data_IF_634408415821
#
_entry.id   IF_634408415821
#
_cell.length_a   1.000
_cell.length_b   1.000
_cell.length_c   1.000
_cell.angle_alpha   90.00
_cell.angle_beta   90.00
_cell.angle_gamma   90.00
#
_symmetry.space_group_name_H-M   'P 1'
#
loop_
_entity.id
_entity.type
_entity.pdbx_description
1 polymer ?
#
# COMPACT_ATOMS: atom_id res chain seq x y z
N UNK A 1 -1.29 -5.59 -18.49
CA UNK A 1 0.00 -4.70 -18.01
C UNK A 1 -0.07 -3.90 -19.21
N UNK A 2 0.28 -2.42 -19.77
CA UNK A 2 0.38 -1.36 -20.53
C UNK A 2 1.31 -2.24 -21.80
N UNK A 3 2.12 -3.18 -21.10
CA UNK A 3 2.82 -3.36 -22.31
C UNK A 3 2.41 -4.38 -23.33
N UNK A 4 1.58 -5.53 -22.57
CA UNK A 4 0.80 -6.15 -23.33
C UNK A 4 -0.38 -5.56 -24.02
N UNK A 5 -1.21 -4.56 -23.38
CA UNK A 5 -1.99 -3.29 -24.51
C UNK A 5 -1.32 -3.06 -25.18
N UNK A 6 -0.15 -3.01 -25.62
CA UNK A 6 0.97 -2.27 -26.79
C UNK A 6 1.26 -3.35 -27.98
N UNK A 7 1.41 -4.70 -27.18
CA UNK A 7 1.65 -5.88 -28.11
C UNK A 7 -0.35 -6.06 -28.96
N UNK A 8 -1.34 -6.18 -28.28
CA UNK A 8 -1.64 -6.69 -28.89
C UNK A 8 -2.47 -5.30 -29.74
N UNK A 9 -2.36 -3.99 -29.62
CA UNK A 9 -2.70 -3.11 -30.30
C UNK A 9 -1.90 -3.05 -31.49
N UNK A 10 -0.22 -3.92 -31.41
CA UNK A 10 0.32 -4.05 -32.39
C UNK A 10 -0.36 -5.14 -33.55
N UNK A 11 -0.75 -5.82 -32.89
CA UNK A 11 -1.20 -7.39 -33.63
C UNK A 11 -2.97 -6.94 -34.16
N UNK A 12 -3.58 -5.59 -33.71
CA UNK A 12 -4.99 -5.41 -34.44
C UNK A 12 -4.90 -5.13 -35.80
N UNK A 13 -3.87 -5.51 -36.87
CA UNK A 13 -4.14 -5.47 -38.02
C UNK A 13 -4.07 -6.99 -38.62
N UNK A 14 -3.86 -8.00 -37.64
CA UNK A 14 -4.62 -9.72 -37.97
C UNK A 14 -5.66 -9.89 -38.08
N UNK A 15 -5.99 -11.15 -39.27
CA UNK A 15 -7.65 -11.07 -39.19
C UNK A 15 -7.78 -11.86 -38.29
N UNK A 16 -9.50 -11.35 -37.88
CA UNK A 16 -9.90 -11.99 -36.53
C UNK A 16 -10.69 -13.10 -37.40
N UNK A 17 -10.80 -14.15 -36.78
CA UNK A 17 -10.91 -15.77 -36.65
C UNK A 17 -11.86 -16.02 -35.68
N UNK A 18 -13.29 -16.14 -36.16
CA UNK A 18 -14.68 -16.73 -35.72
C UNK A 18 -14.89 -17.73 -35.69
N UNK A 19 -15.52 -18.65 -34.94
CA UNK A 19 -16.14 -19.70 -34.99
C UNK A 19 -17.16 -20.15 -34.01
N UNK A 20 -18.28 -19.95 -34.80
CA UNK A 20 -19.61 -20.37 -33.72
C UNK A 20 -20.28 -21.79 -34.24
N UNK A 21 -20.85 -22.04 -33.42
CA UNK A 21 -21.70 -23.86 -33.21
C UNK A 21 -22.92 -23.01 -32.67
N UNK A 22 -24.22 -23.06 -33.02
CA UNK A 22 -25.17 -23.18 -32.41
C UNK A 22 -26.07 -24.04 -32.98
N UNK A 23 -27.05 -24.82 -32.04
CA UNK A 23 -27.63 -25.82 -32.06
C UNK A 23 -29.55 -25.18 -31.51
N UNK A 24 -30.33 -25.01 -32.16
CA UNK A 24 -31.62 -24.79 -32.23
C UNK A 24 -32.70 -25.67 -31.99
N UNK A 25 -33.74 -25.85 -31.07
CA UNK A 25 -34.81 -26.91 -31.02
C UNK A 25 -36.04 -26.04 -31.06
N UNK A 26 -36.66 -26.50 -32.11
CA UNK A 26 -37.88 -25.99 -32.25
C UNK A 26 -39.00 -26.64 -32.44
N UNK A 27 -40.10 -26.59 -30.64
CA UNK A 27 -40.90 -27.44 -30.29
C UNK A 27 -42.39 -26.32 -30.82
N UNK A 28 -43.52 -27.24 -31.28
CA UNK A 28 -44.55 -26.73 -31.59
C UNK A 28 -45.04 -26.85 -32.65
N UNK A 29 -46.40 -26.25 -33.23
CA UNK A 29 -47.19 -26.18 -34.21
C UNK A 29 -46.59 -25.21 -35.04
N UNK A 30 -46.37 -25.68 -36.42
CA UNK A 30 -45.36 -24.68 -37.71
C UNK A 30 -46.51 -24.80 -39.18
N UNK A 31 -46.63 -24.12 -39.62
CA UNK A 31 -47.85 -24.48 -41.09
C UNK A 31 -45.94 -25.19 -41.87
N UNK A 32 -46.65 -26.33 -42.68
CA UNK A 32 -46.19 -27.16 -43.42
C UNK A 32 -46.13 -26.25 -45.27
N UNK A 33 -45.33 -26.96 -46.28
CA UNK A 33 -45.55 -26.51 -47.00
C UNK A 33 -46.16 -26.41 -47.88
N UNK A 34 -47.73 -27.12 -47.26
CA UNK A 34 -48.73 -27.47 -48.37
C UNK A 34 -49.80 -26.74 -47.64
N UNK A 35 -49.51 -25.34 -46.45
CA UNK A 35 -50.15 -24.69 -45.46
C UNK A 35 -51.01 -25.33 -44.46
N UNK A 36 -51.00 -26.70 -43.99
CA UNK A 36 -51.95 -27.14 -43.25
C UNK A 36 -50.80 -26.88 -41.80
N UNK A 37 -51.69 -26.63 -40.65
CA UNK A 37 -50.46 -26.73 -39.32
C UNK A 37 -50.61 -28.05 -39.04
N UNK A 38 -49.16 -28.32 -38.68
CA UNK A 38 -48.91 -29.74 -38.33
C UNK A 38 -48.00 -29.59 -36.99
N UNK A 39 -48.20 -30.50 -36.10
CA UNK A 39 -46.83 -30.40 -34.74
C UNK A 39 -45.75 -31.17 -35.86
N UNK A 40 -44.67 -30.05 -35.68
CA UNK A 40 -43.51 -30.34 -35.98
C UNK A 40 -42.14 -29.89 -34.72
N UNK A 41 -41.84 -31.00 -34.39
CA UNK A 41 -40.42 -30.43 -33.94
C UNK A 41 -39.15 -30.84 -34.53
N UNK A 42 -38.15 -29.45 -34.54
CA UNK A 42 -37.40 -29.49 -35.49
C UNK A 42 -35.95 -29.24 -34.82
N UNK A 43 -34.81 -29.52 -35.02
CA UNK A 43 -33.94 -29.65 -34.72
C UNK A 43 -32.68 -28.38 -36.05
N UNK A 44 -32.15 -27.80 -35.57
CA UNK A 44 -31.37 -26.94 -36.53
C UNK A 44 -29.99 -27.27 -35.64
N UNK A 45 -28.77 -27.69 -36.70
CA UNK A 45 -27.70 -27.12 -36.23
C UNK A 45 -26.85 -25.99 -37.33
N UNK A 46 -26.51 -25.24 -36.66
CA UNK A 46 -25.55 -24.63 -38.11
C UNK A 46 -24.19 -24.11 -37.24
N UNK A 47 -23.30 -24.50 -37.88
CA UNK A 47 -21.72 -23.62 -37.70
C UNK A 47 -21.59 -23.05 -38.83
N UNK A 48 -20.60 -21.82 -38.41
CA UNK A 48 -19.87 -20.58 -39.08
C UNK A 48 -18.24 -20.16 -38.86
N UNK A 49 -18.09 -20.02 -39.78
CA UNK A 49 -16.79 -19.61 -39.23
C UNK A 49 -16.34 -18.54 -40.34
N UNK A 50 -16.04 -16.97 -39.72
CA UNK A 50 -15.94 -16.25 -40.58
C UNK A 50 -14.20 -15.36 -39.78
N UNK A 51 -13.68 -14.98 -41.21
CA UNK A 51 -12.49 -14.10 -40.96
C UNK A 51 -12.95 -13.06 -41.17
N UNK A 52 -12.65 -11.95 -40.36
CA UNK A 52 -12.57 -10.49 -40.51
C UNK A 52 -11.34 -9.94 -40.62
N UNK A 53 -10.79 -8.90 -41.42
CA UNK A 53 -9.71 -8.70 -41.81
C UNK A 53 -9.79 -6.88 -41.88
N UNK A 54 -9.19 -5.71 -40.93
CA UNK A 54 -9.52 -4.12 -41.64
C UNK A 54 -8.33 -3.94 -42.49
N UNK A 55 -9.17 -3.35 -43.57
CA UNK A 55 -8.12 -3.27 -44.74
C UNK A 55 -8.11 -1.36 -44.51
N UNK A 56 -8.91 -0.89 -44.22
CA UNK A 56 -8.32 0.41 -43.81
C UNK A 56 -9.43 1.17 -43.01
N UNK A 57 -8.98 1.53 -42.08
CA UNK A 57 -9.71 2.13 -40.49
C UNK A 57 -9.58 3.63 -40.25
N UNK A 58 -9.25 4.40 -41.32
CA UNK A 58 -9.34 5.76 -41.25
C UNK A 58 -7.61 6.35 -40.57
N UNK A 59 -6.90 5.23 -40.29
CA UNK A 59 -5.55 5.57 -39.60
C UNK A 59 -5.99 5.58 -37.74
N UNK A 60 -7.07 4.67 -37.78
CA UNK A 60 -7.46 4.58 -36.15
C UNK A 60 -6.35 3.77 -35.61
N UNK A 61 -6.11 2.49 -36.31
CA UNK A 61 -5.02 2.01 -35.58
C UNK A 61 -3.43 2.02 -35.59
N UNK A 62 -3.13 3.12 -36.41
CA UNK A 62 -2.35 3.79 -35.93
C UNK A 62 -1.59 4.84 -35.23
N UNK A 63 -3.02 5.36 -34.75
CA UNK A 63 -2.93 6.32 -33.52
C UNK A 63 -3.30 6.03 -32.19
N UNK A 64 -3.86 4.91 -32.29
CA UNK A 64 -3.76 3.50 -31.53
C UNK A 64 -2.52 3.06 -30.64
N UNK A 65 -1.91 2.78 -31.73
CA UNK A 65 -0.46 2.20 -31.80
C UNK A 65 0.39 3.52 -31.25
N UNK A 66 0.06 4.84 -31.19
CA UNK A 66 0.96 5.82 -31.32
C UNK A 66 0.63 6.43 -29.49
N UNK A 67 -0.89 6.56 -29.34
CA UNK A 67 -1.61 6.60 -28.01
C UNK A 67 -0.93 5.33 -27.48
N UNK A 68 -1.14 3.88 -27.37
CA UNK A 68 -0.30 2.78 -26.49
C UNK A 68 1.04 3.01 -26.07
N UNK A 69 1.95 3.66 -27.34
CA UNK A 69 3.46 4.15 -27.02
C UNK A 69 3.36 4.96 -25.72
N UNK A 70 2.84 6.03 -25.90
CA UNK A 70 2.45 7.31 -24.71
C UNK A 70 2.14 6.80 -23.22
N UNK A 71 0.64 6.54 -23.66
CA UNK A 71 0.00 5.67 -22.20
C UNK A 71 1.83 4.31 -21.44
N UNK A 72 2.19 3.67 -22.33
CA UNK A 72 3.27 3.04 -21.71
C UNK A 72 4.52 3.94 -21.36
N UNK A 73 4.48 5.04 -21.89
CA UNK A 73 5.70 6.16 -21.12
C UNK A 73 5.32 6.73 -20.15
N UNK A 74 3.72 7.05 -20.20
CA UNK A 74 3.32 7.54 -18.81
C UNK A 74 3.36 6.65 -17.30
N UNK A 75 2.81 5.09 -17.75
CA UNK A 75 2.86 4.20 -17.05
C UNK A 75 4.42 4.40 -16.44
N UNK A 76 5.77 3.74 -17.34
CA UNK A 76 7.47 4.34 -16.15
C UNK A 76 7.16 5.43 -15.56
N UNK A 77 6.83 6.54 -16.08
CA UNK A 77 7.01 8.09 -15.43
C UNK A 77 6.63 7.87 -13.70
N UNK A 78 5.01 6.65 -14.30
CA UNK A 78 4.30 6.93 -12.49
C UNK A 78 4.78 5.95 -11.75
N UNK A 79 5.54 5.10 -12.68
CA UNK A 79 6.32 4.10 -11.41
C UNK A 79 7.48 4.29 -11.16
N UNK A 80 8.43 5.30 -11.65
CA UNK A 80 9.50 6.29 -10.93
C UNK A 80 9.26 7.28 -10.02
N UNK A 81 7.69 8.16 -10.23
CA UNK A 81 7.22 8.90 -9.31
C UNK A 81 6.68 8.01 -7.94
N UNK A 82 6.09 6.33 -8.22
CA UNK A 82 6.30 6.08 -7.01
C UNK A 82 7.29 5.35 -6.01
N UNK A 83 8.14 5.28 -6.96
CA UNK A 83 9.97 4.87 -6.01
C UNK A 83 10.37 5.80 -5.31
N UNK A 84 10.16 6.98 -6.15
CA UNK A 84 11.42 8.49 -5.06
C UNK A 84 9.68 9.04 -4.02
N UNK A 85 8.38 8.79 -4.70
CA UNK A 85 7.67 8.87 -2.99
C UNK A 85 7.88 7.96 -2.04
N UNK A 86 8.16 6.84 -2.20
CA UNK A 86 8.40 5.53 -1.38
C UNK A 86 9.98 5.70 -0.65
N UNK A 87 10.93 6.40 -1.10
CA UNK A 87 12.27 6.75 -0.99
C UNK A 87 11.98 8.01 0.27
N UNK A 88 11.39 9.03 0.32
CA UNK A 88 11.12 10.22 0.55
C UNK A 88 10.35 9.70 1.81
N UNK A 89 9.48 8.48 1.75
CA UNK A 89 8.55 8.59 3.19
C UNK A 89 9.40 7.39 4.10
N UNK A 90 10.27 6.71 3.45
CA UNK A 90 11.11 6.01 4.14
C UNK A 90 12.41 6.75 4.76
N UNK A 91 12.81 7.83 4.60
CA UNK A 91 13.97 8.88 4.66
C UNK A 91 13.07 10.03 5.73
N UNK A 92 11.66 10.01 5.91
CA UNK A 92 10.74 10.64 6.38
C UNK A 92 10.65 9.69 7.93
N UNK A 93 10.50 8.28 7.96
CA UNK A 93 10.29 7.60 9.02
C UNK A 93 11.40 7.58 9.69
N UNK A 94 12.51 7.40 8.56
CA UNK A 94 14.02 7.17 9.70
C UNK A 94 14.30 8.67 10.45
N UNK A 95 13.86 9.29 9.80
CA UNK A 95 14.43 11.01 10.59
C UNK A 95 13.16 10.98 12.05
N UNK A 96 12.34 9.87 12.08
CA UNK A 96 11.02 10.21 13.16
C UNK A 96 11.41 9.01 14.05
N UNK A 97 12.11 8.16 13.67
CA UNK A 97 12.65 7.12 14.54
C UNK A 97 13.90 7.77 15.46
N UNK A 98 15.12 8.41 14.34
CA UNK A 98 16.13 9.68 15.48
C UNK A 98 15.53 10.08 16.45
N UNK A 99 14.64 11.22 15.64
CA UNK A 99 13.39 12.17 16.84
C UNK A 99 13.35 11.38 17.93
N UNK A 100 12.47 10.62 17.82
CA UNK A 100 12.09 9.56 18.92
C UNK A 100 13.21 9.20 20.10
N UNK A 101 14.01 8.37 19.36
CA UNK A 101 15.38 7.83 19.95
C UNK A 101 16.21 9.54 21.03
N UNK A 102 16.27 10.45 20.74
CA UNK A 102 16.81 11.87 21.16
C UNK A 102 15.59 11.91 22.34
N UNK A 103 14.23 11.95 21.80
CA UNK A 103 13.35 12.39 22.75
C UNK A 103 13.49 11.24 23.92
N UNK A 104 13.65 9.98 23.84
CA UNK A 104 13.80 9.20 24.44
C UNK A 104 15.23 9.81 25.67
N UNK A 105 16.06 9.79 25.31
CA UNK A 105 17.80 10.13 25.82
C UNK A 105 17.54 11.27 26.66
N UNK A 106 16.43 12.29 26.28
CA UNK A 106 16.04 13.15 27.04
C UNK A 106 15.15 13.31 28.34
N UNK A 107 14.05 12.23 27.89
CA UNK A 107 13.10 11.57 29.30
C UNK A 107 13.96 10.86 30.11
N UNK A 108 15.00 10.25 29.70
CA UNK A 108 16.37 9.53 30.83
C UNK A 108 16.62 10.25 31.15
N UNK A 109 17.42 11.21 30.74
CA UNK A 109 18.43 11.93 31.76
C UNK A 109 17.43 13.13 32.55
N UNK A 110 15.98 13.20 31.81
CA UNK A 110 14.89 14.07 32.85
C UNK A 110 14.72 13.25 34.37
N UNK A 111 14.76 12.10 34.07
CA UNK A 111 14.45 11.31 35.32
C UNK A 111 15.39 10.85 35.91
N UNK A 112 16.35 10.98 35.48
CA UNK A 112 17.94 10.65 36.46
C UNK A 112 18.03 11.77 37.12
N UNK A 113 17.73 13.24 36.52
CA UNK A 113 18.33 14.39 38.00
C UNK A 113 16.56 14.23 38.72
N UNK A 114 15.39 14.01 38.36
CA UNK A 114 14.25 14.35 39.45
C UNK A 114 14.66 12.99 40.61
N UNK A 115 14.86 12.01 40.28
CA UNK A 115 15.72 11.41 41.21
C UNK A 115 16.63 11.96 41.71
N UNK A 116 17.65 12.25 41.58
CA UNK A 116 18.80 13.12 42.44
C UNK A 116 18.44 14.17 43.44
N UNK A 117 16.81 14.64 42.50
CA UNK A 117 16.64 16.02 43.43
C UNK A 117 15.36 14.96 44.27
N UNK A 118 14.75 14.22 44.18
CA UNK A 118 14.02 13.34 45.68
C UNK A 118 15.42 13.16 46.44
N UNK A 119 16.66 12.02 45.87
CA UNK A 119 17.25 12.00 46.91
C UNK A 119 17.60 13.02 47.76
N UNK A 120 18.50 14.10 47.04
CA UNK A 120 19.06 15.86 48.12
C UNK A 120 17.54 16.25 48.85
N UNK A 121 16.69 16.01 48.57
CA UNK A 121 15.41 16.37 49.16
C UNK A 121 14.95 15.88 50.30
N UNK A 122 15.20 14.45 50.37
CA UNK A 122 15.24 13.41 51.42
C UNK A 122 16.01 14.04 52.43
N UNK A 123 17.13 13.99 52.08
CA UNK A 123 18.34 14.25 53.03
C UNK A 123 18.39 15.19 53.58
N UNK A 124 17.82 16.79 52.91
CA UNK A 124 16.82 18.10 53.51
C UNK A 124 16.28 17.49 55.15
N UNK A 125 15.12 16.85 54.22
CA UNK A 125 13.76 16.84 55.10
C UNK A 125 14.42 15.90 56.69
N UNK A 126 15.55 14.66 56.62
CA UNK A 126 16.09 14.15 57.55
C UNK A 126 16.39 15.05 58.50
N UNK A 127 17.34 16.12 57.83
CA UNK A 127 17.52 17.26 58.65
C UNK A 127 17.11 18.31 59.37
N UNK A 128 15.47 18.47 59.24
CA UNK A 128 14.60 19.17 59.65
C UNK A 128 14.69 20.59 58.57
N UNK A 129 15.60 20.12 57.51
CA UNK A 129 15.76 21.87 56.82
C UNK A 129 14.62 22.20 55.52
N UNK A 130 13.63 21.39 55.46
CA UNK A 130 12.36 21.64 54.47
C UNK A 130 11.52 20.71 54.74
N UNK A 131 10.15 20.92 54.73
CA UNK A 131 9.07 20.58 55.68
C UNK A 131 8.59 18.97 54.59
N UNK A 132 8.01 17.97 54.59
CA UNK A 132 7.65 16.90 54.14
C UNK A 132 6.79 17.05 52.81
N UNK A 133 6.29 17.62 53.01
CA UNK A 133 5.28 18.38 51.57
C UNK A 133 6.44 18.39 50.44
N UNK A 134 7.49 19.12 50.63
CA UNK A 134 8.61 18.88 49.50
C UNK A 134 9.01 17.87 49.05
N UNK A 135 9.30 16.55 49.60
CA UNK A 135 9.38 15.32 49.60
C UNK A 135 8.63 14.56 48.72
N UNK A 136 7.17 14.72 48.90
CA UNK A 136 5.98 14.66 48.38
C UNK A 136 5.94 15.11 47.03
N UNK A 137 6.30 16.47 46.99
CA UNK A 137 6.50 17.22 45.72
C UNK A 137 7.33 16.71 44.47
N UNK A 138 8.32 16.23 45.23
CA UNK A 138 9.51 15.94 44.40
C UNK A 138 9.14 14.74 43.64
N UNK A 139 8.80 13.59 44.62
CA UNK A 139 8.06 12.44 44.40
C UNK A 139 6.99 12.22 43.20
N UNK A 140 6.00 13.29 43.23
CA UNK A 140 5.23 13.28 42.40
C UNK A 140 5.67 13.78 41.11
N UNK A 141 6.87 14.96 40.90
CA UNK A 141 7.06 14.86 39.75
C UNK A 141 7.95 13.86 39.24
N UNK A 142 8.97 12.86 39.55
CA UNK A 142 9.90 11.69 39.58
C UNK A 142 8.58 11.18 38.64
N UNK A 143 7.72 10.37 39.53
CA UNK A 143 6.62 10.02 38.79
C UNK A 143 6.39 10.36 37.30
N UNK A 144 5.80 11.75 37.40
CA UNK A 144 5.08 11.84 35.97
C UNK A 144 6.42 12.42 35.35
N UNK A 145 7.66 12.22 35.42
CA UNK A 145 8.90 12.05 34.40
C UNK A 145 8.76 10.18 33.80
N UNK A 146 8.90 9.57 35.03
CA UNK A 146 8.81 8.06 34.64
C UNK A 146 7.86 7.93 33.52
N UNK A 147 6.12 8.28 33.95
CA UNK A 147 5.68 8.59 32.84
C UNK A 147 5.87 8.99 31.10
N UNK A 148 6.58 10.27 31.31
CA UNK A 148 7.02 10.40 29.95
C UNK A 148 8.10 9.70 29.77
N UNK A 149 8.86 9.07 30.39
CA UNK A 149 9.88 8.37 29.47
C UNK A 149 8.94 7.13 28.97
N UNK A 150 8.00 6.55 29.52
CA UNK A 150 7.72 5.32 29.13
C UNK A 150 6.75 5.28 28.13
N UNK A 151 6.35 6.56 28.08
CA UNK A 151 5.43 7.19 26.63
C UNK A 151 6.55 7.46 25.49
N UNK A 152 7.92 8.38 25.85
CA UNK A 152 8.42 8.16 24.69
C UNK A 152 9.48 6.59 24.31
N UNK A 153 9.59 5.83 24.75
CA UNK A 153 9.97 4.14 25.05
C UNK A 153 8.90 3.70 23.54
N UNK A 154 7.50 3.68 24.25
CA UNK A 154 6.76 3.23 23.23
C UNK A 154 6.41 4.07 21.93
N UNK A 155 6.85 4.93 21.85
CA UNK A 155 6.79 6.18 20.40
C UNK A 155 8.45 5.89 19.76
N UNK A 156 9.33 5.47 20.18
CA UNK A 156 10.44 5.02 19.41
C UNK A 156 9.78 3.26 19.12
N UNK A 157 9.40 2.74 19.43
CA UNK A 157 8.50 0.98 19.49
C UNK A 157 7.44 1.60 17.77
N UNK A 158 7.01 2.36 18.30
CA UNK A 158 5.46 2.32 17.23
C UNK A 158 6.41 3.29 15.78
N UNK A 159 7.47 4.31 16.08
CA UNK A 159 8.44 4.79 14.62
C UNK A 159 9.09 3.53 14.11
N UNK A 160 9.49 2.67 15.04
CA UNK A 160 10.24 1.25 14.35
C UNK A 160 9.54 0.94 13.76
N UNK A 161 8.05 0.38 13.93
CA UNK A 161 7.13 -0.65 13.73
C UNK A 161 6.97 0.27 12.12
N UNK A 162 6.20 1.58 11.94
CA UNK A 162 6.24 2.38 11.15
C UNK A 162 7.26 2.56 9.73
N UNK A 163 8.51 2.32 10.45
CA UNK A 163 9.80 2.45 9.15
C UNK A 163 9.45 0.57 8.86
N UNK A 164 9.44 0.07 9.72
CA UNK A 164 9.72 -1.83 9.23
C UNK A 164 8.60 -2.05 8.04
N UNK A 165 7.39 -1.42 8.31
CA UNK A 165 6.19 -1.57 7.90
C UNK A 165 6.36 -1.01 6.57
N UNK A 166 6.92 0.32 5.81
CA UNK A 166 7.02 1.27 4.77
C UNK A 166 8.39 0.15 4.06
N UNK A 167 9.04 -0.77 4.56
CA UNK A 167 9.74 -1.27 4.29
C UNK A 167 9.97 -3.04 3.52
N UNK A 168 8.32 -3.02 4.30
CA UNK A 168 7.95 -4.59 4.00
C UNK A 168 9.07 -5.38 4.50
N UNK A 169 9.68 -5.25 5.51
CA UNK A 169 10.10 -6.55 6.00
C UNK A 169 9.31 -7.56 7.05
N UNK A 170 9.68 -8.94 6.44
CA UNK A 170 9.29 -9.84 7.55
C UNK A 170 9.70 -9.55 8.95
N UNK A 171 8.83 -9.40 10.08
CA UNK A 171 8.68 -8.89 11.40
C UNK A 171 9.43 -10.41 12.05
N UNK A 172 10.99 -10.36 12.04
CA UNK A 172 11.33 -11.31 12.97
C UNK A 172 12.01 -10.22 13.49
N UNK A 173 11.47 -9.23 14.13
CA UNK A 173 12.20 -8.33 14.72
C UNK A 173 11.76 -7.97 15.95
N UNK A 174 12.12 -8.42 17.06
CA UNK A 174 12.48 -7.57 18.25
C UNK A 174 13.51 -7.25 18.41
N UNK A 175 13.95 -7.39 17.03
CA UNK A 175 15.95 -6.30 17.30
C UNK A 175 16.07 -5.92 16.13
N UNK A 176 15.15 -5.43 15.63
CA UNK A 176 15.22 -4.37 14.20
C UNK A 176 16.23 -2.74 14.93
N UNK A 177 16.59 -2.52 14.87
CA UNK A 177 17.24 -1.15 14.74
C UNK A 177 18.17 -0.64 13.83
N UNK A 178 17.83 0.89 13.97
CA UNK A 178 18.15 1.98 13.52
C UNK A 178 19.91 2.00 13.38
N UNK A 179 20.48 2.49 12.77
CA UNK A 179 22.23 2.75 12.68
C UNK A 179 22.22 3.99 12.47
N UNK A 180 22.45 5.04 13.64
CA UNK A 180 22.85 6.09 14.04
C UNK A 180 23.87 6.71 13.53
N UNK A 181 23.82 7.83 12.31
CA UNK A 181 25.01 8.17 11.47
C UNK A 181 26.02 8.98 12.49
N UNK A 182 27.18 8.84 12.51
CA UNK A 182 27.89 9.85 12.78
C UNK A 182 27.92 10.93 11.96
N UNK A 183 27.79 11.87 12.74
CA UNK A 183 27.89 13.37 12.35
C UNK A 183 29.12 14.31 12.79
#
# INVERSE_FOLDING_TARGET
SRRVELHTSKFSWLPDLNANVGQNFDFGRSPSKSGVIVDQNSANTSASVSLSMPIFDGLRIPNDIAARKLDLKAAVETLNKAKEDLSINVASYYLQVLYNKEVQKIAELQVALSNEQVVKTEALVKNGKVPLSQLYDMKAQLAKDEVSLTEARNNVKLALLDLTQSLELERDGENFDIVVPEI
#
